data_IF_972561922421
#
_entry.id   IF_972561922421
#
_cell.length_a   1.000
_cell.length_b   1.000
_cell.length_c   1.000
_cell.angle_alpha   90.00
_cell.angle_beta   90.00
_cell.angle_gamma   90.00
#
_symmetry.space_group_name_H-M   'P 1'
#
loop_
_entity.id
_entity.type
_entity.pdbx_description
1 polymer ?
#
# COMPACT_ATOMS: atom_id res chain seq x y z
N UNK A 1 -16.47 -10.98 27.02
CA UNK A 1 -15.82 -10.70 25.58
C UNK A 1 -14.53 -11.43 25.38
N UNK A 2 -14.58 -12.69 24.82
CA UNK A 2 -13.15 -13.88 24.99
C UNK A 2 -12.26 -13.50 23.63
N UNK A 3 -11.45 -12.84 24.03
CA UNK A 3 -10.01 -12.73 22.74
C UNK A 3 -8.63 -13.87 22.92
N UNK A 4 -8.62 -14.13 21.93
CA UNK A 4 -7.39 -14.94 21.88
C UNK A 4 -6.35 -14.08 21.12
N UNK A 5 -5.35 -14.23 21.21
CA UNK A 5 -4.12 -13.08 20.60
C UNK A 5 -3.12 -14.76 20.03
N UNK A 6 -2.96 -14.60 18.86
CA UNK A 6 -2.12 -15.11 18.44
C UNK A 6 -0.55 -14.70 17.73
N UNK A 7 0.67 -15.05 18.54
CA UNK A 7 1.82 -14.71 17.10
C UNK A 7 1.89 -15.26 15.92
N UNK A 8 2.54 -14.21 15.02
CA UNK A 8 2.90 -14.75 13.71
C UNK A 8 4.18 -13.81 13.60
N UNK A 9 4.93 -14.61 12.45
CA UNK A 9 5.58 -13.77 11.89
C UNK A 9 5.21 -13.22 10.11
N UNK A 10 5.35 -11.45 10.00
CA UNK A 10 5.51 -11.45 8.45
C UNK A 10 6.63 -11.91 7.73
N UNK A 11 6.28 -12.95 6.55
CA UNK A 11 7.50 -13.00 5.51
C UNK A 11 6.90 -12.63 4.10
N UNK A 12 7.68 -12.65 3.35
CA UNK A 12 7.27 -11.70 2.49
C UNK A 12 5.94 -11.00 2.18
N UNK A 13 6.12 -9.78 3.19
CA UNK A 13 4.24 -9.44 3.14
C UNK A 13 3.24 -10.28 3.70
N UNK A 14 3.34 -11.52 4.09
CA UNK A 14 2.67 -12.65 3.98
C UNK A 14 2.38 -12.45 5.81
N UNK A 15 1.22 -13.01 6.49
CA UNK A 15 1.33 -13.22 7.80
C UNK A 15 1.44 -14.54 8.15
N UNK A 16 2.47 -15.29 8.71
CA UNK A 16 2.41 -16.80 8.81
C UNK A 16 2.22 -16.71 10.50
N UNK A 17 1.32 -17.87 11.23
CA UNK A 17 0.91 -17.35 12.06
C UNK A 17 1.83 -19.08 12.74
N UNK A 18 2.69 -19.02 14.10
CA UNK A 18 3.67 -20.04 14.53
C UNK A 18 3.10 -21.30 14.86
N UNK A 19 1.64 -21.35 14.99
CA UNK A 19 1.00 -22.17 15.35
C UNK A 19 -0.36 -22.58 14.55
N UNK A 20 -0.83 -24.06 13.88
CA UNK A 20 -2.03 -23.93 13.49
C UNK A 20 -2.91 -23.24 14.44
N UNK A 21 -3.76 -22.49 13.74
CA UNK A 21 -5.34 -22.21 14.14
C UNK A 21 -6.36 -22.34 13.83
N UNK A 22 -6.99 -23.04 14.16
CA UNK A 22 -8.40 -23.45 13.08
C UNK A 22 -9.78 -22.47 13.92
N UNK A 23 -10.31 -21.01 12.70
CA UNK A 23 -10.76 -19.98 13.25
C UNK A 23 -12.17 -20.26 12.45
N UNK A 24 -13.54 -20.16 12.80
CA UNK A 24 -14.54 -20.32 12.11
C UNK A 24 -14.79 -19.66 10.85
N UNK A 25 -15.57 -19.67 10.12
CA UNK A 25 -15.57 -19.46 8.74
C UNK A 25 -16.33 -17.98 9.14
N UNK A 26 -16.08 -16.97 7.79
CA UNK A 26 -16.59 -15.72 8.16
C UNK A 26 -16.36 -15.12 9.48
N UNK A 27 -15.27 -15.77 10.62
CA UNK A 27 -14.69 -14.54 11.56
C UNK A 27 -14.24 -13.40 10.85
N UNK A 28 -14.64 -12.07 11.16
CA UNK A 28 -13.60 -10.85 11.42
C UNK A 28 -12.49 -10.71 12.37
N UNK A 29 -11.01 -10.36 12.24
CA UNK A 29 -10.02 -10.67 12.62
C UNK A 29 -9.45 -9.15 12.17
N UNK A 30 -9.05 -8.70 13.39
CA UNK A 30 -7.95 -8.24 13.51
C UNK A 30 -6.32 -8.15 13.91
N UNK A 31 -5.49 -7.73 12.84
CA UNK A 31 -3.85 -7.50 12.94
C UNK A 31 -3.36 -6.28 13.27
N UNK A 32 -2.82 -6.73 14.58
CA UNK A 32 -2.16 -5.41 15.29
C UNK A 32 -0.23 -5.63 15.18
N UNK A 33 0.00 -4.88 14.18
CA UNK A 33 1.34 -4.86 14.06
C UNK A 33 2.08 -3.34 14.95
N UNK A 34 3.02 -4.19 15.67
CA UNK A 34 3.69 -3.08 16.54
C UNK A 34 4.59 -2.23 15.19
N UNK A 35 4.91 -1.26 16.32
CA UNK A 35 6.12 -0.11 14.94
C UNK A 35 5.54 -0.13 13.29
N UNK A 36 4.55 -0.13 12.99
CA UNK A 36 4.09 -0.33 11.57
C UNK A 36 4.10 1.17 10.57
N UNK A 37 4.83 1.17 10.14
CA UNK A 37 4.99 2.73 9.36
C UNK A 37 4.01 2.13 8.09
N UNK A 38 2.89 2.68 7.90
CA UNK A 38 2.22 2.52 6.56
C UNK A 38 2.84 3.31 5.35
N UNK A 39 2.61 2.68 4.14
CA UNK A 39 3.57 3.41 3.27
C UNK A 39 2.57 4.59 2.80
N UNK A 40 3.33 5.83 2.83
CA UNK A 40 2.80 6.88 2.32
C UNK A 40 2.18 6.89 1.27
N UNK A 41 0.77 6.31 0.57
CA UNK A 41 0.54 6.85 -0.80
C UNK A 41 0.65 8.49 -0.94
N UNK A 42 1.91 8.64 -1.55
CA UNK A 42 1.82 10.22 -1.77
C UNK A 42 0.53 10.33 -3.39
N UNK A 43 -0.72 10.51 -2.77
CA UNK A 43 -1.10 10.76 -4.46
C UNK A 43 -0.86 12.59 -4.91
N UNK A 44 -0.31 12.94 -6.33
CA UNK A 44 -0.04 13.47 -6.90
C UNK A 44 -1.59 14.08 -6.71
N UNK A 45 -2.10 14.86 -6.58
CA UNK A 45 -3.18 15.40 -7.11
C UNK A 45 -3.04 16.16 -8.50
N UNK A 46 -3.83 15.66 -9.51
CA UNK A 46 -3.47 15.75 -10.82
C UNK A 46 -4.52 17.16 -11.03
N UNK A 47 -3.69 18.16 -11.52
CA UNK A 47 -4.34 19.61 -11.66
C UNK A 47 -5.19 19.24 -12.98
N UNK A 48 -6.14 19.92 -13.15
CA UNK A 48 -7.26 20.17 -13.98
C UNK A 48 -7.76 21.67 -15.06
N UNK A 49 -7.64 20.96 -15.83
CA UNK A 49 -7.30 21.86 -16.98
C UNK A 49 -8.76 22.96 -16.52
N UNK A 50 -8.29 24.61 -16.47
CA UNK A 50 -9.64 25.45 -16.74
C UNK A 50 -10.40 25.62 -17.58
N UNK A 51 -9.64 24.90 -18.79
CA UNK A 51 -11.04 24.53 -20.29
C UNK A 51 -10.60 23.33 -20.54
N UNK A 52 -11.59 22.65 -20.15
CA UNK A 52 -10.99 21.03 -20.87
C UNK A 52 -10.84 20.74 -22.42
N UNK A 53 -11.29 21.29 -23.27
CA UNK A 53 -11.35 21.75 -24.41
C UNK A 53 -9.53 21.81 -25.03
N UNK A 54 -8.95 21.77 -24.23
CA UNK A 54 -7.66 22.51 -24.86
C UNK A 54 -6.75 21.34 -24.48
N UNK A 55 -7.34 20.22 -24.10
CA UNK A 55 -6.78 18.76 -23.49
C UNK A 55 -5.25 18.37 -25.10
N UNK A 56 -5.78 18.77 -25.98
CA UNK A 56 -5.32 18.45 -27.29
C UNK A 56 -3.74 19.24 -26.76
N UNK A 57 -3.35 20.68 -26.31
CA UNK A 57 -1.90 20.80 -26.22
C UNK A 57 -1.29 20.51 -24.84
N UNK A 58 -2.11 19.22 -24.07
CA UNK A 58 -1.30 18.98 -23.18
C UNK A 58 -1.05 17.41 -23.14
N UNK A 59 -0.32 17.31 -23.99
CA UNK A 59 -0.26 15.69 -24.40
C UNK A 59 1.54 15.55 -23.38
N UNK A 60 0.36 14.20 -22.51
CA UNK A 60 1.71 13.95 -21.83
C UNK A 60 2.86 13.19 -22.20
N UNK A 61 4.49 13.14 -21.93
CA UNK A 61 5.50 12.65 -22.56
C UNK A 61 6.20 12.35 -21.71
N UNK A 62 6.53 11.00 -21.41
CA UNK A 62 6.71 9.93 -20.37
C UNK A 62 8.36 9.57 -21.32
N UNK A 63 9.05 10.78 -20.11
CA UNK A 63 10.68 10.15 -21.08
C UNK A 63 11.53 9.30 -19.60
N UNK A 64 11.73 8.09 -19.87
CA UNK A 64 12.68 8.03 -18.73
C UNK A 64 14.37 8.01 -18.35
N UNK A 65 14.30 8.93 -17.70
CA UNK A 65 15.86 9.29 -17.47
C UNK A 65 16.45 8.35 -16.79
N UNK A 66 17.33 8.09 -16.94
CA UNK A 66 18.80 7.07 -16.59
C UNK A 66 19.04 7.87 -15.15
N UNK A 67 19.48 7.01 -14.23
CA UNK A 67 19.74 7.58 -12.70
C UNK A 67 20.96 8.52 -12.97
N UNK A 68 20.87 9.48 -12.31
CA UNK A 68 22.36 10.56 -12.33
C UNK A 68 22.94 9.91 -11.51
N UNK A 69 24.26 9.43 -11.99
CA UNK A 69 25.57 9.04 -11.07
C UNK A 69 25.99 10.10 -10.65
N UNK A 70 25.57 10.79 -9.72
CA UNK A 70 26.14 12.33 -9.63
C UNK A 70 27.99 11.67 -9.18
N UNK A 71 29.29 12.59 -9.69
CA UNK A 71 30.16 12.74 -9.70
C UNK A 71 30.36 13.46 -8.48
#
# INVERSE_FOLDING_TARGET
MTIATFEGIVEHGQIHLKTSVRLPERLQVFVVVPDYTAPQTVHVDTPRLVHPEQVQDFVMEISKETPDVGV
#
